data_IF_885223020510
#
_entry.id   IF_885223020510
#
_cell.length_a   1.000
_cell.length_b   1.000
_cell.length_c   1.000
_cell.angle_alpha   90.00
_cell.angle_beta   90.00
_cell.angle_gamma   90.00
#
_symmetry.space_group_name_H-M   'P 1'
#
loop_
_entity.id
_entity.type
_entity.pdbx_description
1 polymer ?
#
# COMPACT_ATOMS: atom_id res chain seq x y z
N UNK A 1 -17.80 2.75 8.50
CA UNK A 1 -17.54 3.26 10.04
C UNK A 1 -16.56 4.77 9.68
N UNK A 2 -17.02 5.36 11.00
CA UNK A 2 -16.47 6.99 10.71
C UNK A 2 -14.85 6.40 10.78
N UNK A 3 -14.07 7.24 10.22
CA UNK A 3 -12.48 7.35 10.71
C UNK A 3 -12.82 7.92 12.21
N UNK A 4 -11.53 7.13 12.55
CA UNK A 4 -11.45 7.64 14.15
C UNK A 4 -9.70 8.69 13.34
N UNK A 5 -9.50 9.65 14.08
CA UNK A 5 -7.90 10.35 14.07
C UNK A 5 -7.26 9.49 15.17
N UNK A 6 -5.85 9.56 14.74
CA UNK A 6 -4.98 8.80 15.43
C UNK A 6 -3.69 9.39 15.12
N UNK A 7 -2.47 9.56 15.97
CA UNK A 7 -1.28 10.40 16.16
C UNK A 7 0.19 9.83 15.22
N UNK A 8 -0.75 7.89 14.16
CA UNK A 8 0.12 7.83 13.47
C UNK A 8 0.20 8.06 11.76
N UNK A 9 1.65 8.30 11.80
CA UNK A 9 1.33 9.47 10.24
C UNK A 9 0.83 8.18 9.24
N UNK A 10 0.87 6.61 9.67
CA UNK A 10 0.76 5.38 8.80
C UNK A 10 -0.55 4.66 8.93
N UNK A 11 -1.45 5.13 9.75
CA UNK A 11 -2.65 5.10 9.67
C UNK A 11 -3.78 5.96 9.12
N UNK A 12 -3.99 4.64 7.89
CA UNK A 12 -4.86 5.24 7.01
C UNK A 12 -6.45 4.92 6.99
N UNK A 13 -6.92 5.69 6.46
CA UNK A 13 -8.57 4.85 6.35
C UNK A 13 -9.26 5.35 4.76
N UNK A 14 -10.19 4.59 4.18
CA UNK A 14 -11.03 5.11 2.74
C UNK A 14 -12.44 5.26 3.38
N UNK A 15 -12.48 6.52 3.31
CA UNK A 15 -13.51 6.96 3.28
C UNK A 15 -14.59 6.87 1.78
N UNK A 16 -15.81 6.08 2.06
CA UNK A 16 -16.76 5.41 1.39
C UNK A 16 -16.05 4.24 0.60
N UNK A 17 -16.08 4.14 -0.72
CA UNK A 17 -16.06 2.79 -1.52
C UNK A 17 -14.87 2.61 -1.69
N UNK A 18 -14.22 0.99 -1.92
CA UNK A 18 -12.78 0.45 -2.13
C UNK A 18 -11.78 0.58 -1.31
N UNK A 19 -10.36 0.13 -1.21
CA UNK A 19 -9.98 -0.82 -0.29
C UNK A 19 -8.75 -0.34 -0.96
N UNK A 20 -7.32 -0.84 0.04
CA UNK A 20 -6.18 -1.18 -0.15
C UNK A 20 -5.73 -2.33 -0.92
N UNK A 21 -4.81 -2.27 -2.03
CA UNK A 21 -4.08 -3.22 -2.28
C UNK A 21 -2.77 -3.56 -1.83
N UNK A 22 -2.56 -4.63 -1.15
CA UNK A 22 -1.76 -5.36 -0.63
C UNK A 22 -1.70 -6.57 -1.24
N UNK A 23 0.34 -6.99 -0.70
CA UNK A 23 0.86 -8.12 -0.74
C UNK A 23 1.53 -8.77 0.13
N UNK A 24 1.52 -10.64 0.03
CA UNK A 24 2.14 -11.21 0.94
C UNK A 24 3.85 -10.61 0.93
N UNK A 25 4.19 -10.61 0.06
CA UNK A 25 5.85 -10.43 0.49
C UNK A 25 6.10 -8.67 -0.84
N UNK A 26 6.93 -8.10 -0.33
CA UNK A 26 7.39 -7.06 -1.24
C UNK A 26 7.78 -7.28 -2.40
N UNK A 27 7.15 -6.44 -3.15
CA UNK A 27 7.12 -6.38 -4.56
C UNK A 27 7.18 -7.93 -5.41
N UNK A 28 5.71 -8.52 -4.76
CA UNK A 28 5.59 -9.82 -4.92
C UNK A 28 5.50 -10.38 -6.59
N UNK A 29 6.05 -11.01 -7.14
CA UNK A 29 6.39 -11.24 -8.77
C UNK A 29 4.47 -12.00 -8.86
N UNK A 30 3.56 -12.86 -7.87
CA UNK A 30 2.77 -13.53 -8.39
C UNK A 30 1.69 -12.52 -7.91
N UNK A 31 0.76 -12.27 -9.21
CA UNK A 31 -0.86 -11.38 -8.94
C UNK A 31 -1.42 -11.95 -8.21
N UNK A 32 -1.61 -13.74 -7.93
CA UNK A 32 -2.45 -14.59 -6.89
C UNK A 32 -1.91 -14.13 -5.29
N UNK A 33 -0.74 -13.58 -4.98
CA UNK A 33 -0.60 -13.12 -3.60
C UNK A 33 -0.98 -11.81 -3.30
N UNK A 34 -1.41 -10.61 -4.14
CA UNK A 34 -2.41 -9.64 -3.92
C UNK A 34 -3.51 -9.83 -3.67
N UNK A 35 -4.05 -9.00 -3.03
CA UNK A 35 -5.25 -8.97 -1.70
C UNK A 35 -5.89 -7.29 -1.98
N UNK A 36 -6.98 -7.78 -1.05
CA UNK A 36 -7.71 -6.31 -1.23
C UNK A 36 -7.77 -6.36 0.74
N UNK A 37 -8.07 -5.25 0.87
CA UNK A 37 -8.46 -5.03 2.89
C UNK A 37 -8.98 -3.20 3.05
N UNK A 38 -8.72 -3.14 4.40
CA UNK A 38 -9.81 -2.14 4.99
C UNK A 38 -8.89 -2.01 6.52
N UNK A 39 -8.13 -3.01 6.54
CA UNK A 39 -7.18 -2.52 7.78
C UNK A 39 -5.96 -1.47 6.75
N UNK A 40 -6.20 -0.57 7.53
CA UNK A 40 -5.48 0.36 7.26
C UNK A 40 -3.91 1.43 8.19
N UNK A 41 -4.05 0.05 8.91
CA UNK A 41 -2.95 0.10 10.30
C UNK A 41 -1.71 -0.43 9.78
N UNK A 42 -0.91 0.57 9.06
CA UNK A 42 0.22 0.06 8.55
C UNK A 42 1.21 0.63 9.54
N UNK A 43 2.65 -0.02 9.85
CA UNK A 43 3.68 0.39 9.88
C UNK A 43 4.73 -0.09 9.13
N UNK A 44 6.44 1.25 8.96
CA UNK A 44 7.45 0.20 8.19
C UNK A 44 7.59 -0.65 9.03
N UNK A 45 8.85 -1.23 8.04
CA UNK A 45 9.77 -2.69 8.95
C UNK A 45 10.71 -2.18 9.26
N UNK A 46 11.64 -2.83 8.67
CA UNK A 46 13.06 -2.31 8.99
C UNK A 46 13.82 -2.06 7.92
N UNK A 47 13.34 -2.40 6.89
CA UNK A 47 13.59 -1.86 5.30
C UNK A 47 12.47 -0.71 4.93
N UNK A 48 11.70 -0.24 5.64
CA UNK A 48 10.89 1.13 5.92
C UNK A 48 9.62 0.38 4.42
N UNK A 49 9.52 -0.89 4.38
CA UNK A 49 7.99 -1.37 3.76
C UNK A 49 6.96 -1.13 4.72
N UNK A 50 5.97 -0.33 4.06
CA UNK A 50 4.33 -0.59 5.16
C UNK A 50 4.10 -1.67 5.20
N UNK A 51 4.09 -2.01 6.36
CA UNK A 51 3.48 -3.80 6.23
C UNK A 51 2.22 -3.32 7.46
N UNK A 52 0.76 -4.26 7.38
CA UNK A 52 -0.42 -4.10 8.10
C UNK A 52 0.34 -4.76 9.50
N UNK A 53 -0.66 -4.67 10.41
CA UNK A 53 -0.84 -5.95 11.38
C UNK A 53 -1.38 -7.52 10.94
N UNK A 54 -1.53 -7.57 10.04
CA UNK A 54 -1.79 -9.06 9.33
C UNK A 54 -0.46 -9.53 8.75
N UNK A 55 0.53 -8.91 8.66
CA UNK A 55 1.48 -8.70 8.02
C UNK A 55 1.18 -8.71 6.32
N UNK A 56 0.91 -8.20 5.64
CA UNK A 56 0.66 -7.64 4.56
C UNK A 56 1.40 -6.41 4.08
N UNK A 57 1.96 -6.36 2.73
CA UNK A 57 2.80 -5.31 2.41
C UNK A 57 1.81 -4.19 1.67
N UNK A 58 2.13 -3.29 2.05
CA UNK A 58 0.92 -2.01 0.92
C UNK A 58 1.55 -1.75 -0.40
N UNK A 59 0.83 -2.07 -1.52
CA UNK A 59 1.02 -1.59 -2.64
C UNK A 59 0.84 -0.56 -3.56
N UNK A 60 1.48 -0.14 -4.60
CA UNK A 60 0.78 1.08 -4.63
C UNK A 60 1.46 1.79 -6.23
N UNK A 61 1.11 2.64 -6.87
CA UNK A 61 2.00 3.40 -8.04
C UNK A 61 3.09 4.00 -7.44
N UNK A 62 4.26 3.44 -8.09
CA UNK A 62 5.38 4.60 -7.96
C UNK A 62 5.15 5.49 -8.47
N UNK A 63 6.24 6.84 -7.74
CA UNK A 63 5.82 8.26 -8.04
C UNK A 63 7.95 8.84 -8.63
N UNK A 64 7.44 9.29 -9.83
CA UNK A 64 8.81 10.00 -10.18
C UNK A 64 9.28 10.68 -9.63
N UNK A 65 10.34 11.90 -9.68
CA UNK A 65 10.88 12.79 -8.79
C UNK A 65 9.96 13.84 -8.54
N UNK A 66 9.29 14.20 -9.51
CA UNK A 66 8.30 15.32 -9.67
C UNK A 66 6.73 14.83 -8.99
N UNK A 67 6.88 13.60 -8.48
CA UNK A 67 5.66 12.98 -7.70
C UNK A 67 4.84 13.02 -8.74
N UNK A 68 4.91 12.92 -10.19
CA UNK A 68 3.91 11.95 -10.89
C UNK A 68 3.64 10.99 -11.36
N UNK A 69 3.15 10.20 -11.37
CA UNK A 69 3.22 8.65 -11.45
C UNK A 69 2.88 7.85 -12.77
N UNK A 70 3.29 8.80 -13.82
CA UNK A 70 3.70 8.21 -15.54
C UNK A 70 2.42 7.35 -15.61
N UNK A 71 2.51 6.48 -17.04
CA UNK A 71 1.99 5.83 -17.32
C UNK A 71 1.76 3.89 -16.57
N UNK A 72 0.66 4.51 -15.78
CA UNK A 72 0.40 2.98 -15.50
C UNK A 72 -0.90 2.65 -16.00
N UNK A 73 -0.81 0.78 -15.59
CA UNK A 73 -1.87 -0.09 -15.99
C UNK A 73 -2.42 -0.05 -14.60
N UNK A 74 -4.18 -0.03 -14.58
CA UNK A 74 -4.89 0.71 -13.52
C UNK A 74 -5.35 -0.59 -13.03
N UNK A 75 -5.33 -1.69 -14.27
CA UNK A 75 -5.93 -3.31 -14.04
C UNK A 75 -5.24 -4.24 -13.98
N UNK A 76 -3.66 -4.06 -13.99
CA UNK A 76 -2.55 -5.31 -13.61
C UNK A 76 -1.22 -4.30 -12.19
N UNK A 77 -1.23 -5.63 -11.27
CA UNK A 77 -0.17 -5.26 -10.20
C UNK A 77 1.50 -5.44 -10.82
N UNK A 78 1.40 -5.56 -11.70
CA UNK A 78 2.56 -5.47 -12.50
C UNK A 78 2.77 -3.47 -12.49
N UNK A 79 2.29 -2.99 -12.54
CA UNK A 79 2.04 -1.67 -12.61
C UNK A 79 2.66 -1.05 -11.23
N UNK A 80 2.45 -1.52 -9.95
CA UNK A 80 2.68 -1.31 -8.59
C UNK A 80 4.08 -1.87 -8.08
N UNK A 81 4.21 -1.52 -6.33
CA UNK A 81 5.63 -1.54 -5.94
C UNK A 81 5.03 -1.37 -4.93
N UNK A 82 5.74 -2.04 -3.89
CA UNK A 82 5.52 -1.55 -2.20
C UNK A 82 5.84 -0.44 -1.75
N UNK A 83 5.02 -0.20 -0.83
CA UNK A 83 5.09 1.50 -0.38
C UNK A 83 6.47 1.51 0.28
N UNK A 84 7.38 2.50 0.39
CA UNK A 84 8.60 2.41 1.15
C UNK A 84 8.87 3.63 2.18
N UNK A 85 9.33 3.78 2.69
CA UNK A 85 8.99 5.10 3.80
C UNK A 85 10.58 5.47 4.00
N UNK A 86 11.68 4.29 3.40
CA UNK A 86 12.95 5.08 3.93
C UNK A 86 13.86 5.03 2.09
N UNK A 87 13.45 5.72 1.58
CA UNK A 87 13.73 6.71 0.07
C UNK A 87 14.49 7.43 0.11
#
# INVERSE_FOLDING_TARGET
>A
GIPVTTSSAYDFAVDGQGFFLVSKNPNDPVEANYFLTRAGNFSPDQDGNLRNAAGYYLAGFPTEADGSIGGVDYSSVASVATVNVIG
#
